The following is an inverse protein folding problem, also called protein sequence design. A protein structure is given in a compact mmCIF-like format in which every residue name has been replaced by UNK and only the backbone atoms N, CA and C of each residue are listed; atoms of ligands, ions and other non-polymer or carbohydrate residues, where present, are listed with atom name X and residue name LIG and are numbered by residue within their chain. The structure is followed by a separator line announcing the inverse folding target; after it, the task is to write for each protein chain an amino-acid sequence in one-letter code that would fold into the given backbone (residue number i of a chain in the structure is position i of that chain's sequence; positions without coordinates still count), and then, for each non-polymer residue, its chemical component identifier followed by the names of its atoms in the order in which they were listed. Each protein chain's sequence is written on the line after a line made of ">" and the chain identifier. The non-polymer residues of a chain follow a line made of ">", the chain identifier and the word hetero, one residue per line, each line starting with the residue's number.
data_IF_988284286467
#
_entry.id   IF_988284286467
#
_cell.length_a   1.000
_cell.length_b   1.000
_cell.length_c   1.000
_cell.angle_alpha   90.00
_cell.angle_beta   90.00
_cell.angle_gamma   90.00
#
_symmetry.space_group_name_H-M   'P 1'
#
loop_
_entity.id
_entity.type
_entity.pdbx_description
1 polymer ?
#
# COMPACT_ATOMS: atom_id res chain seq x y z
N UNK A 1 -2.41 -24.89 -3.19
CA UNK A 1 -2.74 -23.48 -3.87
C UNK A 1 -1.86 -23.23 -4.43
N UNK A 2 -2.16 -22.91 -5.95
CA UNK A 2 -1.97 -21.67 -6.69
C UNK A 2 -1.90 -20.38 -6.79
N UNK A 3 -0.48 -19.91 -5.95
CA UNK A 3 -0.69 -18.29 -5.81
C UNK A 3 -0.54 -17.79 -7.33
N UNK A 4 -2.24 -17.33 -6.81
CA UNK A 4 -2.59 -16.47 -8.64
C UNK A 4 -2.49 -15.53 -8.36
N UNK A 5 -1.20 -14.60 -8.70
CA UNK A 5 -0.29 -13.53 -8.75
C UNK A 5 -1.52 -12.43 -9.01
N UNK A 6 -2.97 -12.57 -9.94
CA UNK A 6 -3.74 -11.60 -9.63
C UNK A 6 -4.47 -11.01 -8.55
N UNK A 7 -4.64 -12.32 -7.60
CA UNK A 7 -5.33 -12.13 -6.54
C UNK A 7 -4.90 -10.97 -5.34
N UNK A 8 -3.36 -11.14 -5.07
CA UNK A 8 -3.08 -10.89 -4.27
C UNK A 8 -2.49 -9.42 -4.96
N UNK A 9 -2.46 -9.21 -5.98
CA UNK A 9 -2.27 -7.76 -6.08
C UNK A 9 -3.08 -6.83 -6.15
N UNK A 10 -4.76 -7.04 -6.51
CA UNK A 10 -5.71 -6.87 -5.89
C UNK A 10 -6.15 -6.71 -4.46
N UNK A 11 -5.68 -7.33 -3.85
CA UNK A 11 -6.18 -7.29 -2.34
C UNK A 11 -5.09 -6.17 -1.80
N UNK A 12 -3.75 -5.91 -2.22
CA UNK A 12 -3.22 -4.85 -1.89
C UNK A 12 -3.72 -3.73 -2.03
N UNK A 13 -4.26 -3.60 -3.67
CA UNK A 13 -4.63 -2.68 -4.24
C UNK A 13 -6.00 -1.52 -3.07
N UNK A 14 -6.88 -2.76 -3.15
CA UNK A 14 -8.15 -2.60 -2.46
C UNK A 14 -7.84 -2.23 -1.18
N UNK A 15 -6.74 -2.93 0.15
CA UNK A 15 -6.56 -2.47 1.60
C UNK A 15 -5.80 -0.98 1.26
N UNK A 16 -4.84 -0.77 0.42
CA UNK A 16 -4.21 0.54 0.30
C UNK A 16 -5.66 1.83 -0.03
N UNK A 17 -6.11 1.19 -1.42
CA UNK A 17 -7.19 2.11 -1.69
C UNK A 17 -8.66 2.63 -0.40
N UNK A 18 -9.16 1.73 0.13
CA UNK A 18 -9.76 1.45 1.59
C UNK A 18 -9.53 2.58 2.82
N UNK A 19 -8.12 2.06 2.92
CA UNK A 19 -7.41 3.05 4.03
C UNK A 19 -6.78 4.12 3.98
N UNK A 20 -7.19 4.79 2.37
CA UNK A 20 -7.36 6.42 2.14
C UNK A 20 -8.40 6.87 2.06
N UNK A 21 -9.00 6.17 1.93
CA UNK A 21 -10.72 6.49 1.66
C UNK A 21 -11.39 6.77 2.74
N UNK A 22 -10.78 5.97 3.86
CA UNK A 22 -11.60 5.95 5.19
C UNK A 22 -10.61 7.31 5.85
N UNK A 23 -9.93 8.12 4.73
CA UNK A 23 -9.48 9.41 5.71
C UNK A 23 -10.39 10.70 4.51
N UNK A 24 -10.33 10.27 3.47
CA UNK A 24 -10.85 11.32 2.74
C UNK A 24 -11.11 10.52 0.99
N UNK A 25 -11.52 10.80 0.12
CA UNK A 25 -11.04 11.16 -1.25
C UNK A 25 -10.40 11.47 -1.85
N UNK A 26 -9.93 12.88 -1.53
CA UNK A 26 -8.89 13.47 -1.65
C UNK A 26 -7.63 13.13 -1.72
N UNK A 27 -7.17 12.01 -0.07
CA UNK A 27 -6.01 11.65 -0.22
C UNK A 27 -5.64 10.65 -1.00
N UNK A 28 -7.17 9.68 -1.46
CA UNK A 28 -7.01 8.63 -2.23
C UNK A 28 -6.25 8.82 -3.63
N UNK A 29 -7.02 9.86 -4.13
CA UNK A 29 -6.77 10.93 -4.99
C UNK A 29 -4.98 11.31 -5.25
N UNK A 30 -4.52 11.99 -4.66
CA UNK A 30 -3.54 12.57 -4.27
C UNK A 30 -2.08 11.50 -4.49
N UNK A 31 -2.73 10.74 -3.12
CA UNK A 31 -1.70 9.53 -3.01
C UNK A 31 -1.31 8.34 -4.36
N UNK A 32 -2.46 8.29 -5.11
CA UNK A 32 -2.29 7.61 -6.52
C UNK A 32 -1.79 8.24 -7.68
N UNK A 33 -1.87 9.54 -7.63
CA UNK A 33 -1.52 10.68 -8.55
C UNK A 33 -0.08 10.98 -8.46
N UNK A 34 0.38 11.05 -7.03
CA UNK A 34 1.84 10.78 -6.81
C UNK A 34 2.34 9.85 -6.72
N UNK A 35 2.19 8.49 -6.78
CA UNK A 35 2.75 7.08 -6.95
C UNK A 35 2.86 6.81 -8.68
N UNK A 36 1.90 7.55 -9.41
CA UNK A 36 1.82 7.32 -10.82
C UNK A 36 2.62 8.69 -11.39
N UNK A 37 2.66 9.96 -10.64
CA UNK A 37 3.55 10.95 -10.99
C UNK A 37 5.14 10.57 -10.89
N UNK A 38 5.80 10.02 -10.20
CA UNK A 38 7.04 9.86 -9.17
C UNK A 38 7.34 8.61 -10.03
N UNK A 39 6.75 7.65 -10.02
CA UNK A 39 7.09 5.86 -10.10
C UNK A 39 6.18 5.43 -11.32
N UNK A 40 5.87 5.70 -12.16
CA UNK A 40 4.63 5.15 -12.67
C UNK A 40 3.64 4.00 -12.23
N UNK A 41 3.47 3.64 -10.81
CA UNK A 41 2.73 2.73 -10.60
C UNK A 41 1.76 3.05 -9.95
N UNK A 42 1.03 2.05 -10.25
CA UNK A 42 -0.47 1.56 -9.23
C UNK A 42 -0.24 1.08 -7.90
N UNK A 43 -1.89 1.21 -7.01
CA UNK A 43 -1.62 0.75 -5.86
C UNK A 43 -1.32 -0.81 -6.34
N UNK A 44 -2.15 -1.50 -6.87
CA UNK A 44 -1.48 -3.29 -7.00
C UNK A 44 -0.08 -3.53 -7.32
N UNK A 45 0.83 -2.59 -8.23
CA UNK A 45 2.48 -2.75 -8.24
C UNK A 45 2.94 -2.31 -6.77
N UNK A 46 2.87 -1.60 -6.32
CA UNK A 46 2.80 -1.59 -4.64
C UNK A 46 3.49 -2.93 -4.01
N UNK A 47 2.65 -4.17 -4.49
CA UNK A 47 3.21 -5.32 -3.66
C UNK A 47 4.50 -5.57 -4.17
N UNK A 48 5.01 -5.42 -5.02
CA UNK A 48 6.38 -5.42 -5.58
C UNK A 48 7.11 -4.09 -4.98
N UNK A 49 6.47 -2.90 -4.91
CA UNK A 49 7.26 -1.20 -4.25
C UNK A 49 7.04 -1.25 -3.51
N UNK A 50 6.74 -1.58 -2.13
CA UNK A 50 6.27 -1.11 -0.80
C UNK A 50 6.92 0.06 -0.21
N UNK A 51 8.28 0.52 -0.56
CA UNK A 51 9.29 1.33 -0.67
C UNK A 51 8.80 2.87 -1.47
N UNK A 52 7.83 2.87 -2.69
CA UNK A 52 7.05 3.77 -3.45
C UNK A 52 5.48 4.37 -2.62
N UNK A 53 5.47 3.40 -2.05
CA UNK A 53 3.90 3.71 -1.18
C UNK A 53 3.98 4.05 -0.16
N UNK A 54 5.13 3.80 0.93
CA UNK A 54 5.64 4.75 2.02
C UNK A 54 6.46 6.22 1.83
N UNK A 55 7.42 6.38 0.98
CA UNK A 55 7.34 7.45 0.28
C UNK A 55 6.71 8.71 0.16
N UNK A 56 5.65 8.11 -1.33
CA UNK A 56 4.84 8.79 -1.66
C UNK A 56 3.71 9.12 -0.42
N UNK A 57 3.56 8.62 0.43
CA UNK A 57 2.36 8.71 1.83
C UNK A 57 3.53 9.49 2.76
N UNK A 58 4.66 9.75 3.16
CA UNK A 58 5.37 10.35 4.08
C UNK A 58 5.39 11.34 3.38
N UNK A 59 5.73 11.88 1.86
CA UNK A 59 5.83 13.38 1.21
C UNK A 59 4.82 13.75 1.59
N UNK A 60 3.60 13.41 1.14
CA UNK A 60 2.09 13.92 1.82
C UNK A 60 1.87 14.43 3.19
N UNK A 61 1.89 13.24 4.14
CA UNK A 61 1.36 13.17 5.25
C UNK A 61 2.69 13.44 6.89
N UNK A 62 3.74 13.81 6.15
CA UNK A 62 5.14 14.49 6.90
C UNK A 62 5.02 12.65 8.31
N UNK A 63 5.22 13.45 8.98
CA UNK A 63 5.34 12.58 10.24
C UNK A 63 4.23 11.32 10.51
N UNK A 64 3.18 11.89 10.02
CA UNK A 64 1.25 11.17 9.87
C UNK A 64 1.06 10.14 8.91
N UNK A 65 2.30 9.78 8.10
CA UNK A 65 2.55 8.58 7.18
C UNK A 65 2.57 7.36 8.11
N UNK A 66 3.12 6.98 9.61
CA UNK A 66 3.40 6.01 10.34
C UNK A 66 1.81 5.75 10.77
N UNK A 67 0.91 6.33 10.88
CA UNK A 67 -0.11 5.89 11.23
C UNK A 67 -0.81 5.24 10.28
N UNK A 68 -0.77 5.85 8.80
CA UNK A 68 -1.57 5.68 7.47
C UNK A 68 -0.98 3.71 7.17
N UNK A 69 0.56 4.11 7.35
CA UNK A 69 1.08 2.67 7.05
C UNK A 69 1.15 1.65 7.88
N UNK A 70 0.53 1.94 9.88
CA UNK A 70 0.45 1.16 10.51
C UNK A 70 -1.32 0.48 10.08
N UNK A 71 -2.26 1.37 10.08
CA UNK A 71 -3.20 0.60 9.22
C UNK A 71 -3.63 -0.08 8.29
N UNK A 72 -2.56 0.24 7.10
CA UNK A 72 -2.62 -0.84 5.99
C UNK A 72 -1.91 -2.35 6.55
N UNK A 73 -0.85 -2.23 7.09
CA UNK A 73 -0.29 -2.94 7.52
C UNK A 73 -1.47 -3.83 8.57
N UNK A 74 -2.31 -3.43 9.55
CA UNK A 74 -2.93 -4.22 10.39
C UNK A 74 -4.15 -4.79 9.92
N UNK A 75 -4.68 -4.04 8.41
CA UNK A 75 -6.00 -4.84 7.46
C UNK A 75 -5.25 -6.35 6.45
N UNK A 76 -3.80 -6.01 6.55
CA UNK A 76 -2.92 -7.17 5.88
C UNK A 76 -2.55 -8.41 6.12
N UNK A 77 -2.70 -8.22 7.93
CA UNK A 77 -1.99 -9.04 8.95
C UNK A 77 -2.25 -10.69 9.13
N UNK A 78 -3.21 -10.65 8.79
CA UNK A 78 -4.69 -12.25 8.93
C UNK A 78 -4.01 -12.38 7.55
N UNK A 79 -3.64 -11.95 6.53
CA UNK A 79 -3.13 -12.70 4.89
C UNK A 79 -1.42 -12.59 5.30
N UNK A 80 -0.57 -12.31 6.17
CA UNK A 80 1.21 -12.40 6.35
C UNK A 80 1.25 -13.95 6.40
N UNK A 81 0.20 -14.82 6.40
CA UNK A 81 0.49 -16.55 6.22
C UNK A 81 0.74 -16.41 4.60
N UNK A 82 0.91 -15.36 3.76
CA UNK A 82 1.07 -15.77 1.84
C UNK A 82 2.66 -14.96 1.86
N UNK A 83 3.53 -15.35 1.14
CA UNK A 83 4.82 -14.93 1.50
C UNK A 83 4.90 -13.71 0.54
N UNK A 84 4.20 -13.38 -0.17
CA UNK A 84 4.34 -11.93 -1.15
C UNK A 84 3.83 -10.67 -0.56
N UNK A 85 2.44 -11.16 0.92
CA UNK A 85 2.56 -10.13 1.66
C UNK A 85 3.07 -9.41 2.90
N UNK A 86 3.85 -10.98 3.13
CA UNK A 86 4.39 -10.58 4.31
C UNK A 86 5.91 -10.02 3.66
N UNK A 87 6.03 -10.40 2.78
CA UNK A 87 7.43 -9.84 2.34
C UNK A 87 7.11 -8.05 1.82
N UNK A 88 5.78 -7.63 1.30
CA UNK A 88 5.35 -6.53 1.32
C UNK A 88 5.11 -5.75 2.93
N UNK A 89 4.39 -6.14 3.65
CA UNK A 89 4.62 -5.82 5.17
C UNK A 89 6.03 -5.32 5.91
N UNK A 90 6.34 -6.70 5.95
CA UNK A 90 7.81 -5.96 5.93
C UNK A 90 9.11 -4.89 5.07
N UNK A 91 8.21 -4.79 4.06
CA UNK A 91 9.04 -3.09 3.16
C UNK A 91 8.47 -2.41 3.53
N UNK A 92 6.99 -2.26 4.14
CA UNK A 92 6.56 -1.13 4.69
C UNK A 92 7.24 0.28 5.84
N UNK A 93 8.69 -1.00 6.42
CA UNK A 93 9.39 -0.43 7.71
C UNK A 93 10.86 -0.20 7.01
N UNK A 94 11.13 -0.83 6.50
CA UNK A 94 12.41 -0.22 6.05
C UNK A 94 12.99 1.42 5.49
#
# INVERSE_FOLDING_TARGET
>A
MEDMPGVTGALISVTISQTLYEISEAVHDDVGNALYKKYNCYFHDCLNHPEYLVDVIQQIFGDGYISIIHSINKKLEEFSYQKPINEFLLGLYK
#
